data_IF_874436280174
#
_entry.id   IF_874436280174
#
_cell.length_a   1.000
_cell.length_b   1.000
_cell.length_c   1.000
_cell.angle_alpha   90.00
_cell.angle_beta   90.00
_cell.angle_gamma   90.00
#
_symmetry.space_group_name_H-M   'P 1'
#
loop_
_entity.id
_entity.type
_entity.pdbx_description
1 polymer ?
#
# COMPACT_ATOMS: atom_id res chain seq x y z
N UNK A 1 -6.72 -20.58 67.96
CA UNK A 1 -6.44 -21.28 66.27
C UNK A 1 -7.62 -20.85 65.58
N UNK A 2 -8.59 -20.25 65.37
CA UNK A 2 -9.66 -20.51 64.44
C UNK A 2 -9.57 -18.91 63.55
N UNK A 3 -9.13 -18.02 64.75
CA UNK A 3 -8.97 -16.72 63.92
C UNK A 3 -7.46 -16.36 63.24
N UNK A 4 -6.49 -17.33 63.26
CA UNK A 4 -5.11 -17.13 62.22
C UNK A 4 -5.28 -17.88 60.76
N UNK A 5 -6.70 -19.04 61.37
CA UNK A 5 -6.67 -19.75 60.04
C UNK A 5 -7.92 -19.38 58.93
N UNK A 6 -8.50 -18.23 59.94
CA UNK A 6 -9.65 -17.57 59.22
C UNK A 6 -9.01 -16.07 58.25
N UNK A 7 -8.12 -15.54 58.98
CA UNK A 7 -7.22 -14.63 58.30
C UNK A 7 -5.89 -15.88 57.68
N UNK A 8 -5.46 -16.16 57.51
CA UNK A 8 -4.75 -16.93 56.49
C UNK A 8 -5.75 -17.19 55.59
N UNK A 9 -6.95 -17.84 55.31
CA UNK A 9 -7.93 -18.18 54.30
C UNK A 9 -8.54 -17.10 53.84
N UNK A 10 -8.46 -15.48 54.02
CA UNK A 10 -9.31 -14.32 53.85
C UNK A 10 -7.49 -13.69 53.02
N UNK A 11 -6.66 -13.96 53.17
CA UNK A 11 -5.14 -13.84 52.40
C UNK A 11 -5.10 -14.35 51.51
N UNK A 12 -5.80 -15.80 51.77
CA UNK A 12 -5.01 -16.78 50.05
C UNK A 12 -6.55 -16.28 49.30
N UNK A 13 -7.91 -16.12 49.57
CA UNK A 13 -9.10 -15.52 49.03
C UNK A 13 -8.80 -14.30 48.33
N UNK A 14 -7.91 -13.21 49.11
CA UNK A 14 -7.79 -12.08 48.32
C UNK A 14 -6.24 -12.04 47.06
N UNK A 15 -5.68 -13.05 47.76
CA UNK A 15 -4.82 -13.42 46.93
C UNK A 15 -4.60 -14.12 45.53
N UNK A 16 -5.84 -15.24 45.59
CA UNK A 16 -6.82 -15.72 44.42
C UNK A 16 -7.21 -14.90 43.56
N UNK A 17 -8.04 -13.75 44.13
CA UNK A 17 -8.65 -12.89 43.34
C UNK A 17 -7.66 -12.06 42.55
N UNK A 18 -6.33 -11.51 43.39
CA UNK A 18 -5.80 -10.82 42.54
C UNK A 18 -4.96 -11.41 41.29
N UNK A 19 -4.79 -12.68 41.17
CA UNK A 19 -3.98 -13.45 40.61
C UNK A 19 -5.39 -13.64 39.46
N UNK A 20 -6.42 -13.79 39.12
CA UNK A 20 -7.77 -13.66 38.29
C UNK A 20 -7.88 -12.50 37.92
N UNK A 21 -8.11 -11.21 39.09
CA UNK A 21 -8.80 -10.13 38.35
C UNK A 21 -7.48 -8.73 38.07
N UNK A 22 -6.66 -8.64 38.26
CA UNK A 22 -5.49 -7.81 37.76
C UNK A 22 -5.58 -8.16 36.44
N UNK A 23 -5.00 -9.54 35.60
CA UNK A 23 -5.21 -9.67 34.33
C UNK A 23 -5.91 -9.52 33.29
N UNK A 24 -7.37 -9.51 34.19
CA UNK A 24 -8.45 -9.01 33.61
C UNK A 24 -8.57 -7.52 33.41
N UNK A 25 -8.43 -6.68 34.60
CA UNK A 25 -8.47 -5.43 34.47
C UNK A 25 -7.23 -4.30 33.59
N UNK A 26 -6.08 -5.40 33.54
CA UNK A 26 -5.29 -5.15 32.51
C UNK A 26 -6.07 -5.34 31.40
N UNK A 27 -6.74 -6.39 30.52
CA UNK A 27 -7.10 -6.68 30.05
C UNK A 27 -8.38 -6.07 29.22
N UNK A 28 -9.29 -5.73 29.89
CA UNK A 28 -10.10 -4.18 30.02
C UNK A 28 -9.72 -3.27 29.60
N UNK A 29 -8.50 -2.89 30.36
CA UNK A 29 -7.99 -1.38 29.57
C UNK A 29 -7.44 -1.33 28.46
N UNK A 30 -6.62 -2.35 28.20
CA UNK A 30 -6.06 -2.28 27.05
C UNK A 30 -7.37 -2.32 26.03
N UNK A 31 -8.33 -3.34 26.02
CA UNK A 31 -9.36 -2.92 24.60
C UNK A 31 -10.32 -1.69 24.93
N UNK A 32 -10.00 -0.82 26.11
CA UNK A 32 -10.88 -0.07 26.16
C UNK A 32 -9.97 1.17 25.34
N UNK A 33 -8.52 1.60 25.40
CA UNK A 33 -7.59 2.01 24.69
C UNK A 33 -7.90 2.00 23.23
N UNK A 34 -7.52 0.50 23.19
CA UNK A 34 -7.47 0.31 21.35
C UNK A 34 -9.21 0.90 21.03
N UNK A 35 -10.24 0.52 21.37
CA UNK A 35 -11.52 1.06 20.94
C UNK A 35 -11.38 2.41 21.06
N UNK A 36 -10.88 3.58 21.36
CA UNK A 36 -10.52 4.49 21.99
C UNK A 36 -9.68 4.94 20.68
N UNK A 37 -8.59 4.25 20.63
CA UNK A 37 -7.62 4.84 19.50
C UNK A 37 -8.94 4.50 18.06
N UNK A 38 -9.29 3.65 17.57
CA UNK A 38 -9.94 3.57 16.66
C UNK A 38 -10.79 4.51 16.52
N UNK A 39 -12.15 5.10 17.59
CA UNK A 39 -13.02 6.22 17.47
C UNK A 39 -12.29 6.97 17.42
N UNK A 40 -10.70 7.45 18.02
CA UNK A 40 -10.16 8.82 17.61
C UNK A 40 -9.90 9.11 16.19
N UNK A 41 -9.55 7.95 15.82
CA UNK A 41 -8.88 7.93 13.91
C UNK A 41 -10.27 8.26 13.69
N UNK A 42 -11.22 7.65 13.57
CA UNK A 42 -12.43 7.86 12.55
C UNK A 42 -13.16 9.23 12.73
N UNK A 43 -12.96 10.26 14.31
CA UNK A 43 -13.28 11.16 14.49
C UNK A 43 -12.46 12.21 14.00
N UNK A 44 -11.14 12.10 13.62
CA UNK A 44 -9.96 12.68 13.18
C UNK A 44 -10.88 12.74 11.62
N UNK A 45 -10.54 11.52 10.80
CA UNK A 45 -11.21 11.27 9.49
C UNK A 45 -12.52 12.20 9.08
N UNK A 46 -13.72 11.89 10.40
CA UNK A 46 -14.57 12.92 9.77
C UNK A 46 -14.69 14.54 10.09
N UNK A 47 -13.45 14.94 9.77
CA UNK A 47 -13.00 16.48 9.56
C UNK A 47 -12.19 17.05 8.29
N UNK A 48 -12.12 15.66 8.03
CA UNK A 48 -11.98 15.76 6.24
C UNK A 48 -13.58 15.67 5.53
N UNK A 49 -12.41 16.87 4.36
CA UNK A 49 -14.46 16.93 3.42
C UNK A 49 -14.42 15.59 2.85
N UNK A 50 -15.93 15.58 3.01
CA UNK A 50 -16.44 14.12 2.29
C UNK A 50 -16.00 13.83 1.38
N UNK A 51 -15.47 12.59 0.97
CA UNK A 51 -14.76 11.96 -0.76
C UNK A 51 -15.92 12.40 -1.55
N UNK A 52 -15.84 12.71 -2.47
CA UNK A 52 -16.57 13.09 -3.59
C UNK A 52 -17.68 11.86 -4.30
N UNK A 53 -19.00 12.65 -4.22
CA UNK A 53 -19.38 11.71 -4.57
C UNK A 53 -19.43 10.95 -5.72
N UNK A 54 -19.68 10.10 -6.05
CA UNK A 54 -19.37 9.02 -7.56
C UNK A 54 -19.99 9.98 -8.77
N UNK A 55 -20.75 10.55 -8.69
CA UNK A 55 -21.28 11.56 -9.90
C UNK A 55 -20.52 12.93 -9.77
N UNK A 56 -19.80 13.66 -8.59
CA UNK A 56 -18.65 14.06 -8.59
C UNK A 56 -17.61 13.95 -9.22
N UNK A 57 -17.41 12.56 -8.82
CA UNK A 57 -16.06 11.85 -9.88
C UNK A 57 -15.72 12.77 -10.91
N UNK A 58 -14.21 12.45 -11.92
CA UNK A 58 -14.27 12.85 -12.89
C UNK A 58 -14.75 12.07 -14.11
N UNK A 59 -15.71 12.58 -15.27
CA UNK A 59 -16.37 11.76 -15.97
C UNK A 59 -15.45 12.21 -17.03
N UNK A 60 -15.21 10.79 -18.04
CA UNK A 60 -14.45 11.34 -19.48
C UNK A 60 -15.16 12.09 -20.08
N UNK A 61 -14.09 12.94 -20.58
CA UNK A 61 -14.95 14.01 -21.56
C UNK A 61 -15.68 13.61 -22.95
N UNK A 62 -16.61 14.83 -23.34
CA UNK A 62 -17.56 13.47 -24.59
C UNK A 62 -16.81 13.24 -25.96
N UNK A 63 -15.48 13.46 -25.72
CA UNK A 63 -14.49 13.28 -26.76
C UNK A 63 -13.76 11.55 -26.37
N UNK A 64 -14.29 11.17 -25.70
CA UNK A 64 -13.74 9.88 -25.26
C UNK A 64 -12.62 9.98 -24.17
N UNK A 65 -12.05 8.64 -23.54
CA UNK A 65 -10.67 8.50 -22.83
C UNK A 65 -9.48 9.48 -23.61
N UNK A 66 -8.60 10.33 -23.10
CA UNK A 66 -7.57 10.03 -23.44
C UNK A 66 -6.46 9.28 -24.24
N UNK A 67 -6.57 8.92 -25.14
CA UNK A 67 -5.64 7.49 -25.70
C UNK A 67 -3.72 8.04 -25.56
N UNK A 68 -3.33 7.07 -24.30
CA UNK A 68 -2.04 6.87 -24.21
C UNK A 68 -1.42 6.67 -25.89
N UNK A 69 -0.68 7.65 -25.87
CA UNK A 69 0.32 7.91 -27.14
C UNK A 69 1.93 6.96 -27.12
N UNK A 70 1.58 5.86 -27.63
CA UNK A 70 3.02 4.82 -27.59
C UNK A 70 3.57 5.09 -28.75
N UNK A 71 5.15 6.10 -28.59
CA UNK A 71 6.00 6.05 -30.03
C UNK A 71 7.05 5.20 -29.21
N UNK A 72 7.32 4.15 -30.18
CA UNK A 72 8.33 3.58 -30.48
C UNK A 72 9.26 3.94 -31.11
N UNK A 73 10.69 3.56 -30.52
CA UNK A 73 11.97 4.35 -31.26
C UNK A 73 12.31 3.44 -31.45
N UNK A 74 13.20 3.26 -33.02
CA UNK A 74 13.80 2.02 -33.37
C UNK A 74 15.16 1.60 -32.99
N UNK A 75 15.61 1.24 -32.07
CA UNK A 75 17.07 0.91 -31.80
C UNK A 75 18.24 1.27 -32.67
N UNK A 76 18.95 2.08 -32.29
CA UNK A 76 20.00 2.79 -33.16
C UNK A 76 21.42 1.48 -32.96
N UNK A 77 21.12 0.23 -34.03
CA UNK A 77 22.09 -0.82 -33.56
C UNK A 77 23.41 0.01 -33.89
N UNK A 78 24.04 -0.71 -32.88
CA UNK A 78 25.80 -0.65 -32.87
C UNK A 78 26.30 -1.21 -33.82
N UNK A 79 27.59 0.00 -34.45
CA UNK A 79 28.24 -0.61 -36.13
C UNK A 79 29.00 -2.35 -35.36
N UNK A 80 28.83 -3.27 -35.84
CA UNK A 80 29.71 -4.25 -35.82
C UNK A 80 30.63 -5.05 -36.38
N UNK A 81 31.63 -3.65 -36.54
CA UNK A 81 33.06 -3.42 -36.93
C UNK A 81 34.39 -3.94 -36.39
N UNK A 82 33.81 -4.87 -35.20
CA UNK A 82 35.03 -5.20 -34.67
C UNK A 82 35.98 -3.92 -33.45
N UNK A 83 35.75 -2.86 -33.34
CA UNK A 83 36.24 -1.94 -33.22
C UNK A 83 35.78 -1.19 -31.42
N UNK A 84 36.66 -1.11 -30.38
CA UNK A 84 35.86 -1.19 -29.49
C UNK A 84 36.07 0.36 -29.46
N UNK A 85 34.85 1.10 -29.40
CA UNK A 85 34.48 2.32 -29.06
C UNK A 85 34.46 2.73 -27.44
N UNK A 86 34.84 3.67 -27.16
CA UNK A 86 34.70 4.24 -25.73
C UNK A 86 33.52 5.38 -25.54
N UNK A 87 32.69 5.51 -24.73
CA UNK A 87 31.87 6.26 -24.67
C UNK A 87 31.81 7.77 -25.37
N UNK A 88 32.96 8.24 -25.36
CA UNK A 88 32.78 9.94 -26.03
C UNK A 88 33.66 9.89 -27.69
N UNK A 89 33.87 8.70 -27.79
CA UNK A 89 34.16 8.18 -29.42
C UNK A 89 33.04 7.62 -30.36
N UNK A 90 32.62 8.28 -31.10
CA UNK A 90 31.93 7.30 -32.40
C UNK A 90 30.18 6.99 -31.94
N UNK A 91 29.45 7.49 -30.86
CA UNK A 91 28.46 6.84 -29.84
C UNK A 91 27.36 7.76 -29.67
N UNK A 92 28.00 9.05 -30.58
CA UNK A 92 27.20 10.43 -30.03
C UNK A 92 26.12 10.33 -31.68
N UNK A 93 26.53 10.23 -32.57
CA UNK A 93 25.95 10.50 -33.67
C UNK A 93 24.64 8.77 -33.94
N UNK A 94 24.59 8.03 -33.08
CA UNK A 94 23.91 7.16 -33.16
C UNK A 94 22.51 7.02 -32.01
N UNK A 95 22.55 8.05 -30.92
CA UNK A 95 21.86 8.31 -29.77
C UNK A 95 20.38 9.23 -30.23
N UNK A 96 20.75 10.01 -31.46
CA UNK A 96 19.53 11.03 -31.25
C UNK A 96 18.85 11.71 -32.63
N UNK A 97 18.88 10.53 -33.00
CA UNK A 97 17.75 10.93 -34.33
C UNK A 97 16.36 10.52 -34.34
N UNK A 98 15.74 11.37 -34.61
CA UNK A 98 14.47 12.07 -34.02
C UNK A 98 13.34 11.20 -34.96
N UNK A 99 14.05 11.02 -36.50
CA UNK A 99 13.65 10.61 -37.16
C UNK A 99 12.86 9.31 -37.75
N UNK A 100 12.82 8.34 -36.71
CA UNK A 100 12.76 6.87 -37.27
C UNK A 100 11.66 6.52 -35.86
N UNK A 101 10.70 6.60 -36.47
CA UNK A 101 9.37 5.99 -35.63
C UNK A 101 9.26 4.49 -36.07
N UNK A 102 9.60 3.63 -35.08
CA UNK A 102 9.46 2.46 -35.33
C UNK A 102 8.29 1.87 -35.38
N UNK A 103 7.68 0.93 -35.38
CA UNK A 103 5.87 0.21 -35.11
C UNK A 103 6.03 0.20 -33.84
N UNK A 104 4.87 0.68 -33.94
CA UNK A 104 4.39 0.93 -32.61
C UNK A 104 3.99 -0.52 -31.65
N UNK A 105 4.57 -0.55 -30.29
CA UNK A 105 4.16 -1.79 -29.73
C UNK A 105 3.13 -2.48 -29.87
N UNK A 106 2.76 -3.55 -30.05
CA UNK A 106 1.80 -4.48 -29.61
C UNK A 106 1.81 -4.61 -28.31
N UNK A 107 2.10 -3.62 -27.30
CA UNK A 107 1.78 -4.05 -26.09
C UNK A 107 0.39 -4.54 -25.54
N UNK A 108 0.25 -5.53 -24.67
CA UNK A 108 -1.63 -5.58 -24.33
C UNK A 108 -1.55 -4.70 -23.65
N UNK A 109 -2.98 -4.07 -23.88
CA UNK A 109 -3.35 -3.39 -23.01
C UNK A 109 -3.60 -3.78 -22.03
N UNK A 110 -3.91 -3.32 -20.60
CA UNK A 110 -4.36 -3.61 -19.55
C UNK A 110 -5.64 -3.99 -19.77
N UNK A 111 -6.50 -5.35 -19.81
CA UNK A 111 -7.95 -5.74 -19.51
C UNK A 111 -8.70 -5.55 -18.61
N UNK A 112 -9.98 -5.23 -18.27
CA UNK A 112 -10.71 -5.35 -16.85
C UNK A 112 -10.50 -6.53 -16.35
N UNK A 113 -10.46 -7.12 -15.75
CA UNK A 113 -10.65 -8.72 -15.08
C UNK A 113 -9.01 -9.45 -15.37
N UNK A 114 -8.30 -9.01 -16.04
CA UNK A 114 -7.00 -9.26 -16.24
C UNK A 114 -5.69 -8.11 -15.57
N UNK A 115 -5.94 -7.92 -14.17
CA UNK A 115 -4.71 -7.64 -13.54
C UNK A 115 -4.18 -8.65 -13.21
N UNK A 116 -2.94 -8.75 -13.41
CA UNK A 116 -1.84 -9.14 -12.68
C UNK A 116 -1.96 -8.94 -11.02
N UNK A 117 -1.74 -9.74 -10.62
CA UNK A 117 -1.76 -10.16 -9.26
C UNK A 117 -0.72 -9.57 -8.85
N UNK A 118 -0.81 -8.30 -8.03
CA UNK A 118 0.12 -7.19 -7.61
C UNK A 118 -0.68 -6.94 -6.46
N UNK A 119 0.00 -7.82 -4.99
CA UNK A 119 -0.57 -7.25 -4.09
C UNK A 119 -2.00 -7.43 -2.99
N UNK A 120 -2.50 -8.37 -2.99
CA UNK A 120 -3.83 -8.35 -2.02
C UNK A 120 -3.05 -8.78 -0.81
N UNK A 121 -3.28 -7.58 -0.50
CA UNK A 121 -2.89 -7.05 1.19
C UNK A 121 -4.19 -6.90 1.64
N UNK A 122 -4.53 -8.59 2.00
CA UNK A 122 -5.48 -9.12 3.02
C UNK A 122 -4.62 -9.02 4.34
N UNK A 123 -5.17 -8.57 5.06
CA UNK A 123 -4.62 -8.96 7.08
C UNK A 123 -4.87 -10.37 6.93
N UNK A 124 -3.78 -11.10 7.76
CA UNK A 124 -3.45 -12.22 8.54
C UNK A 124 -4.35 -11.97 9.83
#
# INVERSE_FOLDING_TARGET
MNADVLAAAADLAARDHLVGLVPGLIGLLIVAALIGAVWLGIRIKSREPELPEPDQQPHLPESGPVEEITENREPDEMPRDGIRRLPHSGVHDQGDREHHPGEPPTRKKWEPGKSGSFGSGGAG
#
